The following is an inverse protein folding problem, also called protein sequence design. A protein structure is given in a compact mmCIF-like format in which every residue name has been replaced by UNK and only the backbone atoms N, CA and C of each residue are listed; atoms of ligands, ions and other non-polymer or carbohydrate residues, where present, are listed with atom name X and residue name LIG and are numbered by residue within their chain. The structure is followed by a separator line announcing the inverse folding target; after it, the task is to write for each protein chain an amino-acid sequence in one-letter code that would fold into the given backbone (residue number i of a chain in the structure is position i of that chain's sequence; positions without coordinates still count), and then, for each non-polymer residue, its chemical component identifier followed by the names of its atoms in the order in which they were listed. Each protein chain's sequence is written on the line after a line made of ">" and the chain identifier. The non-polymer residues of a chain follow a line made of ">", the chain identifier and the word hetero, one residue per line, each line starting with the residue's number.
data_IF_895470505185
#
_entry.id   IF_895470505185
#
_cell.length_a   1.000
_cell.length_b   1.000
_cell.length_c   1.000
_cell.angle_alpha   90.00
_cell.angle_beta   90.00
_cell.angle_gamma   90.00
#
_symmetry.space_group_name_H-M   'P 1'
#
loop_
_entity.id
_entity.type
_entity.pdbx_description
1 polymer ?
#
# COMPACT_ATOMS: atom_id res chain seq x y z
N UNK A 1 -14.26 20.07 -27.95
CA UNK A 1 -14.36 18.69 -28.52
C UNK A 1 -14.09 18.10 -27.66
N UNK A 2 -14.69 17.64 -26.82
CA UNK A 2 -14.54 16.08 -26.05
C UNK A 2 -15.03 14.92 -26.30
N UNK A 3 -13.41 14.70 -26.49
CA UNK A 3 -13.46 12.99 -26.92
C UNK A 3 -14.23 11.93 -26.09
N UNK A 4 -15.61 11.56 -26.83
CA UNK A 4 -15.91 10.15 -26.33
C UNK A 4 -15.02 9.36 -25.98
N UNK A 5 -13.96 9.24 -24.40
CA UNK A 5 -13.21 7.99 -24.48
C UNK A 5 -14.46 6.91 -24.10
N UNK A 6 -14.13 6.07 -24.90
CA UNK A 6 -14.62 4.60 -25.07
C UNK A 6 -14.42 3.85 -23.38
N UNK A 7 -15.56 3.82 -22.77
CA UNK A 7 -15.90 2.88 -21.77
C UNK A 7 -14.71 1.97 -21.39
N UNK A 8 -14.34 1.15 -22.67
CA UNK A 8 -13.12 0.39 -22.64
C UNK A 8 -11.67 0.79 -22.66
N UNK A 9 -11.92 2.49 -23.33
CA UNK A 9 -9.97 3.19 -23.60
C UNK A 9 -10.04 3.17 -21.55
N UNK A 10 -11.06 3.79 -21.22
CA UNK A 10 -11.23 3.92 -19.68
C UNK A 10 -11.00 2.65 -18.86
N UNK A 11 -11.56 1.85 -18.84
CA UNK A 11 -11.26 0.50 -18.34
C UNK A 11 -9.82 -0.22 -18.72
N UNK A 12 -9.06 0.09 -19.74
CA UNK A 12 -7.86 -1.03 -19.74
C UNK A 12 -6.87 0.69 -19.46
N UNK A 13 -7.04 2.31 -19.44
CA UNK A 13 -6.37 2.67 -18.61
C UNK A 13 -6.50 2.26 -17.38
N UNK A 14 -7.64 2.50 -16.22
CA UNK A 14 -7.18 1.91 -15.35
C UNK A 14 -6.86 0.65 -14.97
N UNK A 15 -6.63 -0.60 -15.97
CA UNK A 15 -5.71 -1.62 -14.88
C UNK A 15 -4.69 -1.55 -15.45
N UNK A 16 -4.12 -0.72 -16.82
CA UNK A 16 -2.98 -0.11 -16.87
C UNK A 16 -2.02 0.44 -15.96
N UNK A 17 -2.72 1.43 -15.03
CA UNK A 17 -2.25 1.99 -13.85
C UNK A 17 -2.11 1.36 -13.27
N UNK A 18 -3.40 0.35 -12.71
CA UNK A 18 -3.15 -0.44 -11.36
C UNK A 18 -1.64 -1.45 -11.81
N UNK A 19 -1.86 -1.94 -12.67
CA UNK A 19 -0.56 -3.12 -12.70
C UNK A 19 0.80 -2.02 -12.62
N UNK A 20 1.07 -0.51 -13.57
CA UNK A 20 2.17 0.01 -13.68
C UNK A 20 2.21 0.24 -12.34
N UNK A 21 1.18 0.31 -11.23
CA UNK A 21 1.70 1.12 -9.81
C UNK A 21 2.01 -0.33 -8.71
N UNK A 22 1.46 -1.94 -8.93
CA UNK A 22 1.85 -2.61 -8.39
C UNK A 22 3.16 -2.88 -8.64
N UNK A 23 3.78 -2.83 -10.30
CA UNK A 23 5.33 -3.18 -10.52
C UNK A 23 5.87 -2.12 -10.00
N UNK A 24 5.78 -0.77 -10.00
CA UNK A 24 6.54 -0.05 -9.43
C UNK A 24 6.80 -0.23 -7.76
N UNK A 25 5.69 -0.67 -7.31
CA UNK A 25 6.12 -1.05 -5.77
C UNK A 25 6.76 -1.93 -5.48
N UNK A 26 6.99 -3.35 -5.97
CA UNK A 26 7.71 -4.08 -6.31
C UNK A 26 8.93 -4.24 -6.64
N UNK A 27 9.20 -3.24 -7.63
CA UNK A 27 10.48 -3.13 -8.31
C UNK A 27 11.16 -2.06 -6.68
N UNK A 28 10.69 -1.05 -6.48
CA UNK A 28 11.19 0.19 -5.29
C UNK A 28 11.36 -0.75 -3.99
N UNK A 29 10.73 -1.62 -3.70
CA UNK A 29 10.94 -2.74 -2.64
C UNK A 29 11.94 -3.14 -2.97
N UNK A 30 11.83 -4.18 -4.13
CA UNK A 30 13.49 -4.85 -4.21
C UNK A 30 14.81 -3.64 -4.56
N UNK A 31 14.41 -2.41 -5.40
CA UNK A 31 15.78 -1.85 -5.05
C UNK A 31 16.14 -1.54 -3.84
N UNK A 32 15.87 -1.55 -2.58
CA UNK A 32 16.23 -0.88 -1.11
C UNK A 32 15.92 -2.07 -0.18
N UNK A 33 16.25 -3.63 -0.61
CA UNK A 33 15.80 -4.84 -0.10
C UNK A 33 14.76 -4.57 0.51
N UNK A 34 14.59 -6.10 0.61
CA UNK A 34 12.93 -6.69 0.95
C UNK A 34 12.82 -6.08 2.29
N UNK A 35 13.66 -6.75 2.98
CA UNK A 35 13.53 -6.44 4.90
C UNK A 35 13.37 -4.40 5.05
N UNK A 36 14.04 -3.98 4.24
CA UNK A 36 14.24 -2.29 4.93
C UNK A 36 13.15 -1.59 3.33
N UNK A 37 13.13 -2.15 2.75
CA UNK A 37 11.93 -1.08 1.52
C UNK A 37 11.01 -0.97 1.36
N UNK A 38 10.24 -1.12 2.23
CA UNK A 38 8.71 -1.34 2.47
C UNK A 38 8.12 0.53 2.52
N UNK A 39 8.57 1.21 3.72
CA UNK A 39 8.20 2.20 3.65
C UNK A 39 8.77 3.61 2.47
N UNK A 40 9.92 2.62 2.15
CA UNK A 40 10.17 3.48 0.87
C UNK A 40 9.62 2.92 0.11
N UNK A 41 8.59 1.82 -0.79
CA UNK A 41 8.37 1.51 -2.00
C UNK A 41 6.73 1.94 -1.70
N UNK A 42 5.98 1.98 0.00
CA UNK A 42 4.84 2.83 0.14
C UNK A 42 4.86 4.48 -0.30
N UNK A 43 6.14 5.18 0.01
CA UNK A 43 6.37 6.68 -0.62
C UNK A 43 6.20 6.42 -2.20
N UNK A 44 6.99 5.78 -2.42
CA UNK A 44 6.98 5.86 -4.39
C UNK A 44 5.56 5.61 -4.61
N UNK A 45 4.94 4.53 -4.38
CA UNK A 45 3.63 4.02 -5.13
C UNK A 45 2.48 5.20 -4.49
N UNK A 46 2.80 5.70 -3.30
CA UNK A 46 1.77 6.58 -2.63
C UNK A 46 1.33 8.00 -4.01
N UNK A 47 3.21 8.65 -4.56
CA UNK A 47 3.25 9.46 -5.09
C UNK A 47 2.55 8.92 -6.83
N UNK A 48 2.91 8.07 -6.88
CA UNK A 48 2.53 7.80 -8.34
C UNK A 48 0.88 7.82 -8.30
N UNK A 49 0.20 7.57 -7.03
CA UNK A 49 -1.11 7.54 -7.58
C UNK A 49 -1.91 9.18 -7.25
N UNK A 50 -1.10 9.77 -6.16
CA UNK A 50 -1.40 11.36 -6.09
C UNK A 50 -1.36 12.23 -7.16
N UNK A 51 -0.14 11.52 -8.17
CA UNK A 51 -0.03 12.64 -8.96
C UNK A 51 -1.46 12.60 -9.95
N UNK A 52 -1.16 13.70 -11.05
CA UNK A 52 -2.37 14.12 -11.80
C UNK A 52 -1.83 13.32 -13.04
N UNK A 53 -0.71 12.79 -13.30
CA UNK A 53 -0.68 12.21 -14.68
C UNK A 53 0.81 11.03 -14.46
N UNK A 54 0.09 9.63 -13.47
CA UNK A 54 0.74 9.04 -13.61
C UNK A 54 1.74 8.45 -14.68
N UNK A 55 0.99 8.36 -15.40
CA UNK A 55 1.62 7.60 -17.17
C UNK A 55 2.81 8.11 -17.24
N UNK A 56 3.06 9.13 -17.09
CA UNK A 56 3.90 10.11 -17.57
C UNK A 56 5.68 9.99 -16.77
N UNK A 57 5.31 10.09 -15.27
CA UNK A 57 6.27 9.38 -14.48
C UNK A 57 7.30 8.10 -15.21
N UNK A 58 8.56 8.64 -15.09
CA UNK A 58 9.51 7.18 -15.34
C UNK A 58 10.01 6.72 -14.02
N UNK A 59 10.11 5.28 -14.04
CA UNK A 59 10.22 4.78 -12.95
C UNK A 59 11.90 5.05 -12.45
N UNK A 60 12.61 5.17 -13.00
CA UNK A 60 14.25 5.92 -12.88
C UNK A 60 14.22 6.92 -11.33
N UNK A 61 13.35 7.68 -12.43
CA UNK A 61 13.75 9.13 -11.42
C UNK A 61 12.84 8.85 -10.02
N UNK A 62 11.66 8.09 -9.74
CA UNK A 62 10.93 7.79 -8.11
C UNK A 62 11.89 7.00 -7.68
N UNK A 63 12.92 5.98 -8.17
CA UNK A 63 13.69 4.80 -7.45
C UNK A 63 14.68 6.15 -7.05
N UNK A 64 15.27 6.97 -7.51
CA UNK A 64 16.73 7.68 -7.09
C UNK A 64 16.49 8.44 -6.09
N UNK A 65 15.12 8.76 -5.25
CA UNK A 65 14.47 9.87 -4.59
C UNK A 65 15.50 9.03 -2.90
N UNK A 66 15.74 9.64 -2.23
CA UNK A 66 16.58 9.62 -1.28
C UNK A 66 15.84 8.96 -0.11
N UNK A 67 17.31 7.97 0.25
CA UNK A 67 16.48 7.16 1.22
C UNK A 67 16.08 8.16 2.71
N UNK A 68 15.49 7.09 3.27
CA UNK A 68 14.51 7.50 4.72
C UNK A 68 15.35 7.18 5.89
N UNK A 69 14.93 8.03 7.27
CA UNK A 69 15.77 8.20 8.31
C UNK A 69 15.58 7.00 8.63
N UNK A 70 16.58 6.50 9.78
CA UNK A 70 16.95 4.99 10.13
C UNK A 70 15.71 4.41 11.32
N UNK A 71 14.59 5.56 11.58
CA UNK A 71 13.11 4.77 11.97
C UNK A 71 12.59 4.17 11.02
N UNK A 72 12.68 4.33 9.78
CA UNK A 72 11.94 3.92 8.42
C UNK A 72 12.34 2.56 8.19
N UNK A 73 13.78 2.42 8.69
CA UNK A 73 14.19 0.66 8.50
C UNK A 73 13.87 -0.56 9.26
N UNK A 74 13.73 0.32 10.92
CA UNK A 74 12.92 -0.39 11.73
C UNK A 74 11.65 -1.13 11.44
N UNK A 75 10.74 0.23 11.06
CA UNK A 75 9.27 -0.31 10.35
C UNK A 75 9.35 -1.27 9.06
N UNK A 76 10.03 -1.18 8.48
CA UNK A 76 10.40 -1.87 7.00
C UNK A 76 10.51 -3.63 7.52
N UNK A 77 11.17 -3.70 8.99
CA UNK A 77 11.79 -4.69 9.36
C UNK A 77 10.90 -5.09 10.04
N UNK A 78 9.99 -4.62 10.81
CA UNK A 78 8.50 -5.11 11.26
C UNK A 78 7.40 -5.23 10.35
N UNK A 79 7.37 -4.77 9.16
CA UNK A 79 6.25 -5.24 8.56
C UNK A 79 7.21 -6.34 7.44
N UNK A 80 8.18 -6.32 7.19
CA UNK A 80 8.86 -7.47 6.30
C UNK A 80 8.91 -8.95 7.49
N UNK A 81 8.84 -8.78 8.94
CA UNK A 81 8.58 -9.96 9.79
C UNK A 81 7.13 -10.60 9.65
N UNK A 82 5.88 -9.74 9.48
CA UNK A 82 4.71 -9.43 9.91
C UNK A 82 4.09 -10.31 9.08
N UNK A 83 4.28 -9.87 7.38
CA UNK A 83 4.51 -10.28 6.15
C UNK A 83 5.12 -11.63 6.25
N UNK A 84 6.27 -11.97 6.60
CA UNK A 84 7.06 -13.13 6.23
C UNK A 84 5.84 -14.39 7.30
N UNK A 85 5.38 -14.06 8.26
CA UNK A 85 4.33 -14.65 9.20
C UNK A 85 3.71 -15.08 8.06
N UNK A 86 2.76 -13.80 8.22
CA UNK A 86 1.68 -14.15 7.14
C UNK A 86 1.81 -15.14 6.00
N UNK A 87 2.62 -14.77 4.96
CA UNK A 87 2.92 -15.73 3.78
C UNK A 87 3.11 -17.23 4.11
N UNK A 88 4.43 -17.27 5.42
CA UNK A 88 4.45 -18.56 5.80
C UNK A 88 3.59 -19.83 6.28
N UNK A 89 2.65 -18.58 7.20
CA UNK A 89 1.26 -19.20 7.78
C UNK A 89 -0.23 -19.79 6.05
N UNK A 90 0.34 -18.99 5.26
CA UNK A 90 -0.60 -19.02 4.10
C UNK A 90 -0.34 -20.22 2.90
N UNK A 91 1.69 -20.17 2.61
CA UNK A 91 2.28 -21.29 2.17
C UNK A 91 1.63 -22.62 2.95
N UNK A 92 2.23 -22.53 4.10
CA UNK A 92 2.14 -23.82 5.12
C UNK A 92 -0.01 -24.16 5.00
N UNK A 93 -0.57 -23.36 4.55
CA UNK A 93 -2.08 -23.79 4.99
C UNK A 93 -2.35 -24.11 3.28
N UNK A 94 -1.86 -24.44 2.16
CA UNK A 94 -2.06 -24.93 0.71
C UNK A 94 -1.21 -26.20 0.81
N UNK A 95 -0.77 -26.45 1.83
CA UNK A 95 0.20 -27.84 1.80
C UNK A 95 -0.92 -28.87 2.76
N UNK A 96 -1.01 -28.38 4.24
CA UNK A 96 -1.81 -28.75 4.82
C UNK A 96 -2.68 -27.51 6.04
N UNK A 97 -3.56 -28.22 6.12
CA UNK A 97 -4.26 -26.69 6.62
C UNK A 97 -4.51 -27.42 8.56
N UNK A 98 -3.77 -26.44 8.73
CA UNK A 98 -4.01 -26.89 10.56
C UNK A 98 -4.01 -25.43 10.97
N UNK A 99 -4.52 -25.27 12.61
CA UNK A 99 -4.54 -24.38 12.93
C UNK A 99 -3.08 -23.20 13.41
N UNK A 100 -2.04 -24.33 13.44
CA UNK A 100 -0.88 -23.68 13.24
C UNK A 100 -0.77 -22.62 12.08
N UNK A 101 -0.81 -22.99 10.96
CA UNK A 101 -1.12 -22.72 9.67
C UNK A 101 -1.95 -21.54 9.75
N UNK A 102 -3.19 -21.51 10.07
CA UNK A 102 -4.33 -20.58 9.79
C UNK A 102 -3.80 -19.18 11.51
N UNK A 103 -3.15 -19.95 12.71
CA UNK A 103 -2.88 -18.39 13.49
C UNK A 103 -1.77 -17.36 13.25
N UNK A 104 -0.33 -18.86 11.87
CA UNK A 104 0.31 -17.59 11.64
C UNK A 104 -0.14 -16.54 10.18
N UNK A 105 -1.20 -16.88 9.72
CA UNK A 105 -1.72 -16.24 8.27
C UNK A 105 -2.39 -14.97 9.14
N UNK A 106 -3.37 -15.52 9.91
CA UNK A 106 -4.12 -14.59 10.67
C UNK A 106 -3.14 -13.45 11.59
N UNK A 107 -2.24 -14.05 12.21
CA UNK A 107 -1.48 -13.09 13.03
C UNK A 107 -0.76 -11.89 12.43
N UNK A 108 0.12 -12.75 11.49
CA UNK A 108 0.82 -12.14 10.59
C UNK A 108 0.46 -11.01 9.60
N UNK A 109 -0.43 -11.55 9.08
CA UNK A 109 -1.99 -10.58 8.34
C UNK A 109 -1.89 -9.69 8.48
N UNK A 110 -2.81 -10.10 9.53
CA UNK A 110 -3.50 -8.63 10.44
C UNK A 110 -2.37 -7.90 11.06
N UNK A 111 -1.17 -8.29 11.76
CA UNK A 111 -0.33 -7.26 11.90
C UNK A 111 0.26 -6.73 10.67
N UNK A 112 0.17 -7.07 9.82
CA UNK A 112 1.18 -6.33 8.63
C UNK A 112 -0.02 -5.73 8.11
N UNK A 113 -1.54 -5.72 8.09
CA UNK A 113 -1.85 -4.75 7.63
C UNK A 113 -2.48 -3.27 8.90
N UNK A 114 -1.88 -3.48 9.93
CA UNK A 114 -2.04 -2.72 10.65
C UNK A 114 -0.78 -1.53 10.58
N UNK A 115 -0.02 -2.17 10.51
CA UNK A 115 1.43 -1.34 10.04
C UNK A 115 1.45 -0.85 8.60
N UNK A 116 0.96 -1.85 7.66
CA UNK A 116 0.30 -0.88 6.64
C UNK A 116 -0.28 0.31 6.23
N UNK A 117 -1.14 0.05 6.78
CA UNK A 117 -2.09 1.52 7.37
C UNK A 117 -1.36 2.23 8.07
N UNK A 118 -0.38 2.19 8.92
CA UNK A 118 0.72 2.95 9.81
C UNK A 118 1.04 4.01 8.80
N UNK A 119 1.82 3.24 7.77
CA UNK A 119 2.93 3.43 7.12
C UNK A 119 2.39 4.43 6.12
N UNK A 120 1.22 4.57 5.51
CA UNK A 120 0.92 5.67 4.82
C UNK A 120 0.85 7.14 5.39
N UNK A 121 -0.04 6.96 6.44
CA UNK A 121 -0.21 8.05 7.44
C UNK A 121 1.02 8.55 7.54
N UNK A 122 2.45 7.60 7.84
CA UNK A 122 3.96 7.79 8.71
C UNK A 122 4.42 8.66 7.13
N UNK A 123 3.95 8.06 5.54
CA UNK A 123 4.42 8.64 4.89
C UNK A 123 3.65 9.91 4.50
N UNK A 124 2.77 10.04 4.50
CA UNK A 124 1.95 11.44 4.48
C UNK A 124 2.45 12.18 5.67
N UNK A 125 2.66 12.66 6.09
CA UNK A 125 3.33 13.17 7.49
C UNK A 125 5.03 13.49 7.35
N UNK A 126 5.38 12.76 6.62
CA UNK A 126 7.22 12.93 6.24
C UNK A 126 7.04 14.12 5.78
N UNK A 127 6.21 14.97 4.67
CA UNK A 127 6.56 16.62 4.38
C UNK A 127 6.56 17.29 5.86
N UNK A 128 6.14 17.58 6.56
CA UNK A 128 6.15 18.46 7.52
C UNK A 128 7.09 17.96 8.05
N UNK A 129 8.27 18.81 8.40
CA UNK A 129 9.69 18.38 9.38
C UNK A 129 9.63 18.87 10.88
N UNK A 130 9.35 18.04 11.65
CA UNK A 130 8.92 17.93 13.21
C UNK A 130 9.64 16.76 13.91
N UNK A 131 10.05 16.91 14.78
CA UNK A 131 10.64 15.57 16.05
C UNK A 131 9.64 14.78 16.33
N UNK A 132 8.34 15.22 16.10
CA UNK A 132 7.24 14.12 16.35
C UNK A 132 6.32 13.44 15.20
N UNK A 133 7.07 13.41 14.33
CA UNK A 133 6.40 12.52 12.89
C UNK A 133 5.26 11.78 13.30
N UNK A 134 6.01 10.83 14.26
CA UNK A 134 5.18 9.10 14.38
C UNK A 134 3.79 9.69 15.31
N UNK A 135 3.55 10.65 16.14
CA UNK A 135 2.69 11.24 17.38
C UNK A 135 1.82 11.93 15.93
N UNK A 136 2.10 12.81 14.93
CA UNK A 136 1.46 13.28 14.26
C UNK A 136 0.39 12.87 13.36
N UNK A 137 1.62 11.26 12.43
CA UNK A 137 0.53 10.34 12.15
C UNK A 137 -0.41 9.83 12.85
N UNK A 138 -0.36 9.64 14.35
CA UNK A 138 -1.83 9.04 15.18
C UNK A 138 -2.69 10.16 15.33
N UNK A 139 -2.09 11.43 15.36
CA UNK A 139 -3.45 12.30 15.07
C UNK A 139 -3.61 12.39 13.87
N UNK A 140 -3.60 12.65 12.78
CA UNK A 140 -4.62 12.45 11.81
C UNK A 140 -5.00 10.95 11.58
N UNK A 141 -4.67 9.98 11.91
CA UNK A 141 -5.22 8.70 11.51
C UNK A 141 -6.56 8.31 12.68
N UNK A 142 -6.77 9.43 14.30
CA UNK A 142 -7.93 9.79 14.80
C UNK A 142 -8.52 10.76 13.88
N UNK A 143 -8.13 11.71 13.20
CA UNK A 143 -9.22 12.74 12.83
C UNK A 143 -9.87 12.21 11.55
N UNK A 144 -9.02 11.13 10.51
CA UNK A 144 -9.20 10.47 9.23
C UNK A 144 -9.77 9.23 9.72
N UNK A 145 -10.65 9.30 11.05
CA UNK A 145 -10.83 7.29 11.48
C UNK A 145 -11.90 6.41 10.43
N UNK A 146 -12.57 7.44 9.64
CA UNK A 146 -13.57 6.47 9.04
C UNK A 146 -13.12 6.23 8.07
N UNK A 147 -11.64 7.12 7.78
CA UNK A 147 -11.01 6.90 6.21
C UNK A 147 -9.97 5.71 6.25
N UNK A 148 -9.32 5.38 7.52
CA UNK A 148 -8.57 4.35 8.58
C UNK A 148 -9.14 3.09 8.51
N UNK A 149 -10.24 2.89 8.67
CA UNK A 149 -10.98 1.67 8.88
C UNK A 149 -11.24 1.52 7.33
N UNK A 150 -11.82 1.78 6.93
CA UNK A 150 -11.86 1.88 5.22
C UNK A 150 -10.76 1.66 4.24
N UNK A 151 -9.88 2.13 4.69
CA UNK A 151 -8.31 1.36 4.08
C UNK A 151 -8.30 0.16 4.45
N UNK A 152 -8.22 -0.05 6.03
CA UNK A 152 -7.91 -1.26 6.62
C UNK A 152 -8.98 -2.46 6.11
N UNK A 153 -10.23 -2.33 6.01
CA UNK A 153 -11.23 -2.80 5.53
C UNK A 153 -10.78 -3.67 4.33
N UNK A 154 -10.60 -2.59 2.57
CA UNK A 154 -10.06 -2.82 1.90
C UNK A 154 -9.20 -4.06 1.95
N UNK A 155 -7.67 -4.02 2.65
CA UNK A 155 -6.47 -4.28 2.90
C UNK A 155 -7.22 -5.82 3.47
N UNK A 156 -8.30 -5.98 4.09
CA UNK A 156 -8.65 -7.25 4.94
C UNK A 156 -9.44 -8.08 3.68
N UNK A 157 -10.31 -7.50 3.24
CA UNK A 157 -11.30 -8.39 2.14
C UNK A 157 -10.27 -8.82 0.92
N UNK A 158 -8.93 -7.78 0.75
CA UNK A 158 -7.74 -8.37 -0.03
C UNK A 158 -7.03 -9.28 0.24
N UNK A 159 -6.70 -9.14 1.75
CA UNK A 159 -6.13 -10.77 2.28
C UNK A 159 -7.00 -11.64 2.26
N UNK A 160 -8.56 -11.87 2.52
CA UNK A 160 -8.91 -12.82 2.73
C UNK A 160 -9.57 -13.49 1.05
N UNK A 161 -9.30 -12.57 -0.16
CA UNK A 161 -9.27 -12.71 -1.88
C UNK A 161 -7.99 -13.66 -1.87
N UNK A 162 -6.90 -13.26 -1.23
CA UNK A 162 -5.42 -14.07 -1.36
C UNK A 162 -5.22 -15.45 -0.87
N UNK A 163 -6.42 -15.69 0.36
CA UNK A 163 -6.75 -17.35 0.54
C UNK A 163 -7.34 -17.86 -0.65
N UNK A 164 -7.46 -17.34 -1.67
CA UNK A 164 -8.64 -17.96 -2.94
C UNK A 164 -7.81 -18.78 -3.76
N UNK A 165 -5.93 -19.15 -3.40
CA UNK A 165 -5.23 -19.87 -4.23
C UNK A 165 -5.13 -19.18 -5.34
N UNK A 166 -4.41 -17.74 -5.30
CA UNK A 166 -4.18 -16.90 -6.45
C UNK A 166 -3.12 -16.40 -6.06
N UNK A 167 -1.42 -16.34 -6.05
CA UNK A 167 -0.43 -15.67 -6.14
C UNK A 167 -0.72 -14.35 -6.85
N UNK A 168 -1.28 -14.13 -7.82
CA UNK A 168 -1.69 -13.11 -9.25
C UNK A 168 -2.12 -11.99 -7.94
N UNK A 169 -3.30 -12.54 -6.92
CA UNK A 169 -3.59 -11.48 -5.63
C UNK A 169 -2.49 -10.81 -5.31
N UNK A 170 -1.54 -11.19 -4.81
CA UNK A 170 -0.57 -10.69 -4.16
C UNK A 170 0.30 -9.70 -4.78
N UNK A 171 0.69 -10.04 -6.02
CA UNK A 171 1.28 -9.38 -7.09
C UNK A 171 0.89 -8.16 -7.35
N UNK A 172 -0.58 -8.02 -7.61
CA UNK A 172 -1.42 -7.03 -7.82
C UNK A 172 -1.86 -6.59 -6.66
N UNK A 173 -1.93 -6.45 -5.46
CA UNK A 173 -2.35 -6.11 -4.34
C UNK A 173 -2.12 -4.51 -4.40
N UNK A 174 -0.36 -4.25 -4.27
CA UNK A 174 -0.30 -2.68 -3.84
C UNK A 174 -0.86 -1.41 -5.05
N UNK A 175 -0.97 -2.15 -6.34
CA UNK A 175 -1.30 -1.35 -7.19
C UNK A 175 -3.13 -0.84 -7.28
N UNK A 176 -3.37 -2.10 -6.68
CA UNK A 176 -5.07 -2.06 -6.44
C UNK A 176 -5.37 -1.38 -5.41
N UNK A 177 -4.72 -1.50 -4.11
CA UNK A 177 -4.86 -1.02 -3.10
C UNK A 177 -4.81 0.64 -2.41
N UNK A 178 -3.19 1.17 -3.32
CA UNK A 178 -2.97 2.42 -3.46
C UNK A 178 -3.79 3.38 -4.10
N UNK A 179 -4.47 2.92 -5.75
CA UNK A 179 -5.41 3.47 -6.17
C UNK A 179 -6.54 3.64 -5.45
N UNK A 180 -7.12 2.53 -4.92
CA UNK A 180 -8.81 2.76 -3.73
C UNK A 180 -8.20 3.84 -2.97
N UNK A 181 -7.33 3.67 -1.92
CA UNK A 181 -6.64 4.88 -1.16
C UNK A 181 -6.62 6.50 -1.21
N UNK A 182 -5.97 5.77 -2.50
CA UNK A 182 -5.53 7.26 -3.36
C UNK A 182 -6.98 8.14 -3.22
N UNK A 183 -7.50 7.60 -4.26
CA UNK A 183 -9.02 7.53 -4.73
C UNK A 183 -10.42 8.40 -2.98
N UNK A 184 -9.99 7.82 -2.58
CA UNK A 184 -10.96 7.92 -1.22
C UNK A 184 -10.03 9.32 -0.47
N UNK A 185 -9.35 9.50 -0.48
CA UNK A 185 -8.27 10.62 0.07
C UNK A 185 -8.64 12.01 -0.57
N UNK A 186 -9.27 11.39 -1.99
CA UNK A 186 -8.99 12.78 -3.30
C UNK A 186 -10.20 13.12 -3.30
N UNK A 187 -11.61 11.95 -2.83
CA UNK A 187 -12.89 11.97 -3.07
C UNK A 187 -13.64 13.34 -2.20
N UNK A 188 -13.04 12.87 -1.23
CA UNK A 188 -13.46 13.86 0.26
C UNK A 188 -13.56 15.52 -0.05
N UNK A 189 -12.37 16.22 -0.94
CA UNK A 189 -12.31 17.29 -0.79
C UNK A 189 -12.64 18.47 -1.92
N UNK A 190 -13.82 17.06 -2.37
CA UNK A 190 -15.18 17.92 -3.58
C UNK A 190 -16.24 18.19 -2.78
N UNK A 191 -16.54 17.70 -1.50
CA UNK A 191 -17.73 18.04 -0.51
C UNK A 191 -17.99 18.36 0.57
N UNK A 192 -16.53 19.69 0.57
CA UNK A 192 -16.57 20.74 1.87
C UNK A 192 -16.22 22.40 0.97
N UNK A 193 -17.21 22.25 0.08
CA UNK A 193 -17.20 24.13 0.30
C UNK A 193 -18.78 24.53 0.98
N UNK A 194 -18.56 24.55 2.05
CA UNK A 194 -19.22 25.80 2.46
C UNK A 194 -18.62 26.76 2.88
#
# INVERSE_FOLDING_TARGET
>A
MTEKSSRLIDAVNLVYTVMKGSVLFWLALLSRGFVYGWVFAIKIVSLYFTSENPQTLRFRDLLKQKESIPYAKVISAMMTFFFSLGLTGWLLSLVNISQLSFAMFYIGGLAWLVWLVIVIYYVKTQSSSGENQFYQSLLEMKQDFQKVILAFLLAFIFVWLTLTKTMLGWLLFPGIYFYLVGRIQKVQFKGVKS
#
